data_IF_850170399823
#
_entry.id   IF_850170399823
#
_cell.length_a   1.000
_cell.length_b   1.000
_cell.length_c   1.000
_cell.angle_alpha   90.00
_cell.angle_beta   90.00
_cell.angle_gamma   90.00
#
_symmetry.space_group_name_H-M   'P 1'
#
loop_
_entity.id
_entity.type
_entity.pdbx_description
1 polymer ?
#
# COMPACT_ATOMS: atom_id res chain seq x y z
N UNK A 1 -10.75 -4.66 12.31
CA UNK A 1 -10.11 -4.65 11.04
C UNK A 1 -8.39 -5.24 10.85
N UNK A 2 -8.33 -6.47 10.15
CA UNK A 2 -7.13 -6.47 9.83
C UNK A 2 -6.17 -5.61 8.66
N UNK A 3 -4.81 -5.20 8.64
CA UNK A 3 -4.08 -4.08 8.01
C UNK A 3 -3.15 -4.96 7.54
N UNK A 4 -2.44 -4.50 6.44
CA UNK A 4 -1.70 -5.64 6.22
C UNK A 4 -0.38 -5.06 6.52
N UNK A 5 0.81 -6.07 5.90
CA UNK A 5 2.34 -5.29 6.23
C UNK A 5 2.87 -4.44 5.48
N UNK A 6 1.90 -4.39 4.05
CA UNK A 6 2.72 -3.19 3.07
C UNK A 6 1.60 -2.43 2.65
N UNK A 7 1.77 -1.16 2.19
CA UNK A 7 0.80 -0.44 1.43
C UNK A 7 0.92 -0.65 0.24
N UNK A 8 -0.22 -0.27 -0.86
CA UNK A 8 -0.14 -0.21 -2.18
C UNK A 8 -0.24 1.02 -2.40
N UNK A 9 0.07 1.09 -3.79
CA UNK A 9 -0.80 2.23 -4.82
C UNK A 9 -1.64 2.75 -5.03
N UNK A 10 -2.94 3.78 -4.96
CA UNK A 10 -4.31 3.51 -5.68
C UNK A 10 -4.58 5.20 -6.02
N UNK A 11 -5.22 5.30 -6.89
CA UNK A 11 -5.37 6.99 -7.66
C UNK A 11 -7.20 6.74 -6.68
N UNK A 12 -6.83 7.87 -5.60
CA UNK A 12 -7.81 8.33 -5.00
C UNK A 12 -8.72 9.92 -5.54
N UNK A 13 -8.47 10.90 -5.00
CA UNK A 13 -8.23 12.48 -5.40
C UNK A 13 -6.94 12.25 -6.63
N UNK A 14 -6.12 11.57 -6.05
CA UNK A 14 -4.98 11.82 -6.76
C UNK A 14 -4.28 10.58 -5.97
N UNK A 15 -2.84 9.77 -7.18
CA UNK A 15 -2.26 9.05 -6.78
C UNK A 15 -1.97 9.11 -5.07
N UNK A 16 -1.57 7.88 -4.60
CA UNK A 16 -1.40 7.99 -2.97
C UNK A 16 -1.40 6.01 -2.63
N UNK A 17 -0.28 6.37 -1.35
CA UNK A 17 -0.15 4.57 -0.73
C UNK A 17 -1.89 4.58 -0.13
N UNK A 18 -1.84 3.56 -0.39
CA UNK A 18 -3.60 3.53 0.46
C UNK A 18 -2.71 2.01 1.44
N UNK A 19 -3.42 1.54 2.52
CA UNK A 19 -3.07 0.49 3.52
C UNK A 19 -4.22 -1.14 2.49
N UNK A 20 -3.51 -1.83 3.15
CA UNK A 20 -4.49 -3.01 2.58
C UNK A 20 -5.07 -3.62 3.96
N UNK A 21 -6.49 -3.89 3.79
CA UNK A 21 -7.38 -4.51 5.02
C UNK A 21 -8.30 -5.42 4.56
N UNK A 22 -8.32 -6.22 5.89
CA UNK A 22 -9.46 -7.38 5.93
C UNK A 22 -10.25 -6.75 6.84
N UNK A 23 -11.84 -6.98 6.50
CA UNK A 23 -13.22 -6.68 7.08
C UNK A 23 -14.14 -7.38 7.20
N UNK A 24 -14.82 -7.87 7.94
CA UNK A 24 -16.20 -9.12 8.04
C UNK A 24 -14.92 -10.31 7.91
N UNK A 25 -15.67 -11.02 7.09
CA UNK A 25 -15.94 -12.77 6.66
C UNK A 25 -14.05 -12.74 5.91
N UNK A 26 -13.50 -11.56 5.68
CA UNK A 26 -12.52 -11.84 4.42
C UNK A 26 -11.32 -11.43 5.39
N UNK A 27 -11.42 -11.85 7.13
CA UNK A 27 -10.33 -11.48 7.96
C UNK A 27 -9.98 -13.09 8.15
N UNK A 28 -8.64 -13.25 7.48
CA UNK A 28 -7.83 -14.25 7.55
C UNK A 28 -7.74 -15.18 6.46
N UNK A 29 -8.86 -14.45 5.61
CA UNK A 29 -8.45 -15.23 3.93
C UNK A 29 -7.32 -14.30 2.94
N UNK A 30 -6.87 -15.10 2.03
CA UNK A 30 -5.65 -14.17 1.05
C UNK A 30 -6.10 -13.17 0.78
N UNK A 31 -7.14 -12.63 0.63
CA UNK A 31 -8.02 -11.21 -0.28
C UNK A 31 -8.22 -9.85 0.73
N UNK A 32 -6.80 -9.52 0.15
CA UNK A 32 -6.64 -8.06 0.92
C UNK A 32 -7.56 -6.48 0.19
N UNK A 33 -8.00 -5.39 0.32
CA UNK A 33 -8.61 -4.46 -0.37
C UNK A 33 -7.82 -3.41 0.11
N UNK A 34 -7.88 -2.22 -0.92
CA UNK A 34 -7.44 -0.88 -0.80
C UNK A 34 -8.54 -0.60 0.42
N UNK A 35 -8.08 0.42 1.08
CA UNK A 35 -8.51 0.86 2.08
C UNK A 35 -8.12 2.56 1.76
N UNK A 36 -8.53 3.50 1.22
CA UNK A 36 -8.26 4.53 0.74
C UNK A 36 -8.42 5.51 1.80
N UNK A 37 -9.24 5.54 3.44
CA UNK A 37 -9.43 6.36 4.41
C UNK A 37 -8.17 6.34 5.16
N UNK A 38 -8.18 7.08 6.09
CA UNK A 38 -7.21 7.22 7.16
C UNK A 38 -7.93 6.86 8.40
N UNK A 39 -7.23 6.35 9.29
CA UNK A 39 -7.41 5.95 10.54
C UNK A 39 -7.10 6.19 11.40
N UNK A 40 -7.82 7.64 12.21
CA UNK A 40 -7.27 8.68 13.12
C UNK A 40 -6.50 7.96 14.86
N UNK A 41 -5.50 8.49 14.92
CA UNK A 41 -5.13 7.97 16.31
C UNK A 41 -3.81 6.35 15.52
N UNK A 42 -4.15 5.68 14.41
CA UNK A 42 -2.81 4.82 14.01
C UNK A 42 -1.92 5.21 13.34
N UNK A 43 -1.12 5.05 13.69
CA UNK A 43 0.64 5.20 12.56
C UNK A 43 0.89 3.90 12.15
N UNK A 44 0.97 3.95 10.79
CA UNK A 44 1.46 2.32 10.32
C UNK A 44 2.99 2.44 10.56
N UNK A 45 3.40 1.28 10.30
CA UNK A 45 4.41 1.37 10.41
C UNK A 45 4.25 -0.37 9.31
N UNK A 46 6.18 -0.44 8.18
CA UNK A 46 5.86 -1.23 7.44
C UNK A 46 6.26 -2.84 8.45
N UNK A 47 6.13 -3.90 7.77
CA UNK A 47 6.47 -5.41 8.12
C UNK A 47 5.64 -6.18 9.36
N UNK A 48 4.72 -5.44 9.33
CA UNK A 48 3.90 -5.72 10.55
C UNK A 48 2.09 -5.65 10.17
N UNK A 49 1.53 -6.79 10.37
CA UNK A 49 -0.16 -7.08 10.43
C UNK A 49 -0.59 -6.87 11.61
N UNK A 50 -1.55 -5.81 11.86
CA UNK A 50 -2.40 -5.52 12.37
C UNK A 50 -3.64 -5.95 12.52
N UNK A 51 -4.12 -6.77 13.80
CA UNK A 51 -5.57 -6.42 14.11
C UNK A 51 -6.05 -5.28 15.07
N UNK A 52 -6.68 -4.50 14.60
CA UNK A 52 -7.56 -2.98 15.23
C UNK A 52 -8.95 -2.99 15.47
N UNK A 53 -9.37 -2.69 16.56
CA UNK A 53 -11.00 -2.01 16.89
C UNK A 53 -11.12 -0.50 16.51
N UNK A 54 -12.04 -0.25 15.55
CA UNK A 54 -12.31 1.12 15.09
C UNK A 54 -13.75 1.54 15.60
N UNK A 55 -13.70 2.69 15.97
CA UNK A 55 -15.20 3.30 15.95
C UNK A 55 -15.43 4.01 14.39
N UNK A 56 -16.44 3.65 14.34
CA UNK A 56 -17.01 4.15 12.93
C UNK A 56 -17.51 5.40 13.11
N UNK A 57 -17.65 6.42 12.70
CA UNK A 57 -18.98 7.63 12.76
C UNK A 57 -19.36 7.91 10.96
N UNK A 58 -20.26 8.01 10.86
CA UNK A 58 -20.48 8.85 9.84
C UNK A 58 -20.57 9.71 9.41
N UNK A 59 -19.80 10.77 8.36
CA UNK A 59 -20.04 12.09 8.40
C UNK A 59 -20.83 12.69 7.76
N UNK A 60 -21.54 13.71 8.29
CA UNK A 60 -22.85 14.41 7.78
C UNK A 60 -21.72 15.67 6.84
N UNK A 61 -23.10 15.31 5.49
CA UNK A 61 -22.89 16.34 4.02
C UNK A 61 -21.20 15.70 3.52
N UNK A 62 -21.01 14.54 3.21
CA UNK A 62 -19.48 14.51 2.48
C UNK A 62 -19.49 15.01 1.11
N UNK A 63 -17.73 15.11 1.10
CA UNK A 63 -17.75 15.21 -0.07
C UNK A 63 -18.39 14.65 -0.84
N UNK A 64 -18.22 15.01 -2.02
CA UNK A 64 -18.71 13.82 -3.67
C UNK A 64 -18.12 12.62 -3.62
N UNK A 65 -16.77 12.61 -3.86
CA UNK A 65 -15.55 12.00 -4.04
C UNK A 65 -14.87 11.74 -2.33
N UNK A 66 -15.36 12.16 -1.74
CA UNK A 66 -14.65 11.79 -0.20
C UNK A 66 -15.31 10.23 0.89
N UNK A 67 -14.81 9.27 1.45
CA UNK A 67 -15.46 8.87 1.99
C UNK A 67 -16.87 9.87 2.90
N UNK A 68 -17.74 8.72 3.39
CA UNK A 68 -18.92 9.10 3.87
C UNK A 68 -19.05 8.36 5.74
N UNK A 69 -17.60 8.03 5.95
CA UNK A 69 -17.57 6.90 7.24
C UNK A 69 -16.05 7.69 7.46
N UNK A 70 -15.95 8.15 8.84
CA UNK A 70 -14.47 8.27 9.84
C UNK A 70 -14.14 7.06 10.63
N UNK A 71 -12.72 7.16 11.12
CA UNK A 71 -12.59 5.80 11.11
C UNK A 71 -11.49 6.39 12.22
N UNK A 72 -11.73 5.94 13.32
CA UNK A 72 -10.70 6.34 14.71
C UNK A 72 -10.22 4.97 15.47
N UNK A 73 -9.24 5.07 15.59
CA UNK A 73 -8.51 3.59 16.55
C UNK A 73 -8.83 3.59 17.81
N UNK A 74 -9.91 2.66 18.43
CA UNK A 74 -10.43 1.99 19.57
C UNK A 74 -8.99 1.51 20.00
N UNK A 75 -8.45 0.52 19.57
CA UNK A 75 -7.58 -0.55 19.96
C UNK A 75 -6.83 -1.10 19.17
N UNK A 76 -5.76 -1.50 19.19
CA UNK A 76 -4.61 -2.52 17.98
C UNK A 76 -4.91 -3.76 19.43
N UNK A 77 -5.70 -5.02 18.76
CA UNK A 77 -5.42 -6.17 19.50
C UNK A 77 -4.74 -7.15 19.39
N UNK A 78 -3.88 -7.08 18.05
CA UNK A 78 -3.30 -7.65 17.79
C UNK A 78 -1.90 -7.31 17.00
N UNK A 79 -0.56 -7.07 16.96
CA UNK A 79 0.04 -6.61 16.67
C UNK A 79 1.51 -7.85 15.57
N UNK A 80 1.82 -8.36 14.37
CA UNK A 80 2.90 -9.31 14.22
C UNK A 80 3.51 -8.97 12.68
N UNK A 81 4.51 -9.28 13.48
CA UNK A 81 5.54 -8.94 12.55
C UNK A 81 5.72 -9.91 11.34
N UNK A 82 6.07 -9.46 10.44
CA UNK A 82 6.50 -10.22 8.88
C UNK A 82 7.69 -10.53 8.60
N UNK A 83 8.17 -11.79 7.77
CA UNK A 83 9.60 -11.56 7.58
C UNK A 83 9.92 -10.52 6.58
N UNK A 84 11.07 -10.43 6.38
CA UNK A 84 11.49 -9.57 5.25
C UNK A 84 11.27 -10.16 4.01
N UNK A 85 12.19 -11.20 3.70
CA UNK A 85 11.87 -12.22 2.49
C UNK A 85 10.59 -12.75 2.11
N UNK A 86 9.13 -12.43 3.24
CA UNK A 86 7.69 -12.28 2.37
C UNK A 86 7.44 -11.31 1.32
N UNK A 87 6.85 -12.18 0.02
CA UNK A 87 6.84 -11.40 -0.70
C UNK A 87 5.45 -10.86 -1.46
N UNK A 88 5.51 -9.65 -1.67
CA UNK A 88 4.33 -8.97 -1.80
C UNK A 88 4.03 -8.19 -2.69
N UNK A 89 3.04 -8.03 -3.99
CA UNK A 89 2.59 -7.21 -4.99
C UNK A 89 2.46 -5.41 -4.72
N UNK A 90 3.24 -4.87 -5.81
CA UNK A 90 2.55 -3.32 -5.70
C UNK A 90 2.79 -3.00 -6.91
N UNK A 91 1.33 -2.31 -7.19
CA UNK A 91 0.97 -1.79 -8.40
C UNK A 91 1.93 -0.53 -9.03
N UNK A 92 3.16 -0.88 -9.51
CA UNK A 92 3.63 0.29 -9.76
C UNK A 92 3.24 1.45 -11.15
N UNK A 93 2.43 0.79 -11.98
CA UNK A 93 1.29 2.16 -12.81
C UNK A 93 0.09 1.21 -13.06
N UNK A 94 -0.47 2.16 -13.18
CA UNK A 94 -2.30 1.74 -13.47
C UNK A 94 -2.89 2.71 -14.29
N UNK A 95 -3.46 2.15 -15.62
CA UNK A 95 -4.48 2.98 -16.85
C UNK A 95 -3.44 3.73 -17.08
N UNK A 96 -2.13 3.94 -16.77
CA UNK A 96 -1.21 4.87 -17.73
C UNK A 96 -1.05 5.94 -16.34
N UNK A 97 -1.27 5.81 -15.30
CA UNK A 97 -0.80 6.48 -14.18
C UNK A 97 0.46 5.53 -13.87
N UNK A 98 1.34 6.37 -13.74
CA UNK A 98 3.20 5.79 -13.52
C UNK A 98 3.03 6.79 -11.69
N UNK A 99 3.10 5.24 -10.62
CA UNK A 99 3.45 6.09 -9.58
C UNK A 99 5.40 5.51 -9.17
N UNK A 100 6.11 5.27 -10.16
CA UNK A 100 7.19 6.03 -9.53
C UNK A 100 7.74 7.11 -9.74
N UNK A 101 8.37 7.86 -8.88
CA UNK A 101 9.43 8.98 -9.17
C UNK A 101 10.53 8.56 -9.08
N UNK A 102 11.18 9.82 -9.70
CA UNK A 102 12.99 9.83 -9.93
C UNK A 102 13.47 10.98 -9.62
N UNK A 103 13.76 11.69 -8.57
CA UNK A 103 13.41 13.24 -8.46
C UNK A 103 14.84 13.00 -7.79
N UNK A 104 14.66 12.08 -6.58
CA UNK A 104 15.80 11.90 -5.60
C UNK A 104 16.36 10.48 -5.78
N UNK A 105 16.37 9.73 -6.70
CA UNK A 105 16.40 8.30 -7.03
C UNK A 105 15.28 7.50 -6.60
N UNK A 106 15.32 6.48 -7.50
CA UNK A 106 13.69 5.55 -7.51
C UNK A 106 13.08 5.15 -6.52
N UNK A 107 11.58 5.96 -6.46
CA UNK A 107 10.77 6.38 -5.26
C UNK A 107 9.77 5.47 -5.89
N UNK A 108 8.85 4.93 -4.72
CA UNK A 108 7.27 4.90 -4.67
C UNK A 108 6.36 6.68 -4.21
N UNK A 109 5.85 7.02 -5.31
CA UNK A 109 5.25 8.16 -4.87
C UNK A 109 6.26 9.47 -3.97
N UNK A 110 7.41 9.15 -3.89
CA UNK A 110 8.96 10.24 -3.11
C UNK A 110 8.37 9.68 -1.98
N UNK A 111 7.77 8.80 -1.30
CA UNK A 111 7.59 8.27 -0.05
C UNK A 111 8.16 7.14 0.72
N UNK A 112 8.64 5.83 -0.74
CA UNK A 112 9.32 4.57 0.13
C UNK A 112 10.55 4.51 -0.78
N UNK A 113 11.62 4.32 -0.90
CA UNK A 113 13.23 4.15 -1.41
C UNK A 113 12.90 2.37 -2.14
N UNK A 114 13.08 2.61 -3.57
CA UNK A 114 13.01 1.04 -4.24
C UNK A 114 14.74 1.21 -5.04
N UNK A 115 14.60 -0.56 -4.34
CA UNK A 115 16.05 -1.12 -5.24
C UNK A 115 15.62 -1.67 -6.46
N UNK A 116 15.82 -1.68 -7.23
CA UNK A 116 15.16 -2.28 -8.68
C UNK A 116 16.00 -3.62 -8.86
N UNK A 117 16.82 -3.68 -8.46
CA UNK A 117 18.17 -4.91 -8.32
C UNK A 117 18.35 -4.88 -9.37
N UNK A 118 18.42 -6.18 -10.23
CA UNK A 118 18.96 -5.98 -11.73
C UNK A 118 18.02 -5.87 -13.14
N UNK A 119 16.56 -5.00 -12.35
CA UNK A 119 15.73 -5.25 -13.31
C UNK A 119 15.48 -3.40 -13.56
N UNK A 120 16.41 -2.78 -13.00
CA UNK A 120 15.81 -1.62 -13.79
C UNK A 120 15.32 -1.20 -15.10
N UNK A 121 16.42 -1.39 -15.60
CA UNK A 121 16.28 -1.42 -17.47
C UNK A 121 14.90 -1.90 -18.23
N UNK A 122 14.28 -3.26 -17.18
CA UNK A 122 13.04 -4.24 -17.82
C UNK A 122 11.93 -3.18 -17.26
N UNK A 123 11.97 -2.78 -16.22
CA UNK A 123 11.32 -1.92 -15.49
C UNK A 123 10.87 -0.22 -15.98
N UNK A 124 12.19 0.50 -16.75
CA UNK A 124 11.95 1.43 -17.32
C UNK A 124 11.18 1.38 -18.53
N UNK A 125 11.44 -0.14 -19.66
CA UNK A 125 10.69 -0.54 -20.59
C UNK A 125 9.05 -0.69 -20.21
N UNK A 126 9.15 -1.42 -19.25
CA UNK A 126 7.41 -1.39 -19.12
C UNK A 126 6.70 -0.46 -18.51
N UNK A 127 7.14 0.41 -17.64
CA UNK A 127 6.75 1.58 -17.13
C UNK A 127 6.59 2.79 -18.64
N UNK A 128 7.41 2.38 -20.02
CA UNK A 128 7.12 2.95 -21.03
C UNK A 128 5.83 2.63 -21.74
N UNK A 129 5.95 1.67 -21.85
CA UNK A 129 5.38 0.50 -22.91
C UNK A 129 3.76 0.19 -22.01
N UNK A 130 3.44 -0.12 -20.79
CA UNK A 130 2.87 -0.73 -20.83
C UNK A 130 1.72 0.35 -19.73
N UNK A 131 0.40 -0.19 -19.97
CA UNK A 131 -0.21 0.77 -19.01
C UNK A 131 -0.76 0.15 -17.75
N UNK A 132 -0.49 -0.97 -17.30
CA UNK A 132 -0.69 -1.70 -15.86
C UNK A 132 0.94 -2.43 -16.19
N UNK A 133 1.62 -1.86 -14.56
CA UNK A 133 3.20 -2.42 -14.44
C UNK A 133 2.99 -2.96 -12.83
N UNK A 134 2.91 -4.30 -12.46
CA UNK A 134 3.18 -4.30 -11.06
C UNK A 134 4.29 -5.52 -10.65
N UNK A 135 4.89 -5.13 -9.37
CA UNK A 135 6.31 -5.38 -9.16
C UNK A 135 5.96 -6.55 -8.05
N UNK A 136 6.89 -7.63 -7.56
CA UNK A 136 6.82 -7.97 -7.03
C UNK A 136 7.77 -7.98 -5.98
N UNK A 137 7.90 -7.72 -4.81
CA UNK A 137 8.76 -7.11 -3.72
C UNK A 137 8.73 -7.89 -2.49
N UNK A 138 10.30 -7.26 -1.63
CA UNK A 138 10.35 -7.83 -0.35
C UNK A 138 10.88 -6.85 0.13
N UNK A 139 11.13 -6.41 1.07
CA UNK A 139 11.50 -5.66 2.39
C UNK A 139 13.35 -5.88 2.29
N UNK A 140 13.89 -4.53 2.02
CA UNK A 140 15.06 -4.36 2.50
C UNK A 140 15.80 -3.43 3.31
N UNK A 141 16.84 -3.15 3.32
CA UNK A 141 17.18 -2.34 4.41
C UNK A 141 16.84 -0.85 4.75
N UNK A 142 16.64 0.03 5.88
CA UNK A 142 15.97 0.82 6.26
C UNK A 142 14.16 1.40 5.35
N UNK A 143 13.95 -0.03 5.71
CA UNK A 143 12.21 0.23 5.21
C UNK A 143 12.26 -0.07 3.13
N UNK A 144 13.71 0.43 2.61
CA UNK A 144 13.64 0.47 1.27
C UNK A 144 12.68 -1.13 0.78
N UNK A 145 12.66 -0.85 -0.74
CA UNK A 145 11.40 -2.11 -1.14
C UNK A 145 12.43 -2.58 -2.23
N UNK A 146 12.90 -4.04 -2.43
CA UNK A 146 13.42 -4.76 -3.29
C UNK A 146 12.91 -5.06 -3.98
N UNK A 147 13.14 -5.00 -5.18
CA UNK A 147 12.41 -5.58 -6.50
C UNK A 147 12.86 -6.89 -6.91
N UNK A 148 11.91 -7.92 -6.53
CA UNK A 148 12.22 -9.18 -7.35
C UNK A 148 11.65 -9.53 -8.66
N UNK A 149 10.09 -9.25 -8.92
CA UNK A 149 9.73 -9.57 -10.51
C UNK A 149 9.03 -8.78 -11.12
N UNK A 150 8.74 -8.63 -12.06
CA UNK A 150 7.70 -7.70 -12.92
C UNK A 150 6.69 -8.78 -13.28
N UNK A 151 5.75 -8.01 -13.19
CA UNK A 151 4.73 -8.82 -14.08
C UNK A 151 3.64 -8.16 -14.99
#
# INVERSE_FOLDING_TARGET
MRINHFQNTGIGEAAMLTLLVQTGDAIGTETWTKFYSTIEGFDYEPGRVYDVTLKTTPINNPPADGSAVSYTLLDITSTQEVPDETLFDIDLKINGENFITSDSGLQLLNQIDLDCNALCDELDTRLVNQDFVVGTFKRGANNALQLVSLQ
#
